data_IF_329579753840
#
_entry.id   IF_329579753840
#
_cell.length_a   1.000
_cell.length_b   1.000
_cell.length_c   1.000
_cell.angle_alpha   90.00
_cell.angle_beta   90.00
_cell.angle_gamma   90.00
#
_symmetry.space_group_name_H-M   'P 1'
#
loop_
_entity.id
_entity.type
_entity.pdbx_description
1 polymer ?
#
# COMPACT_ATOMS: atom_id res chain seq x y z
N UNK A 1 -7.28 2.41 -31.10
CA UNK A 1 -5.75 2.04 -30.06
C UNK A 1 -5.79 3.18 -29.15
N UNK A 2 -6.37 4.88 -29.33
CA UNK A 2 -6.17 5.77 -28.31
C UNK A 2 -6.46 5.14 -26.61
N UNK A 3 -8.17 5.13 -27.05
CA UNK A 3 -8.90 4.16 -25.49
C UNK A 3 -8.14 3.48 -24.82
N UNK A 4 -7.38 2.92 -25.17
CA UNK A 4 -6.67 1.31 -24.76
C UNK A 4 -5.45 2.17 -24.03
N UNK A 5 -4.82 3.09 -24.41
CA UNK A 5 -3.24 3.33 -24.00
C UNK A 5 -3.76 4.58 -23.01
N UNK A 6 -5.08 5.76 -23.42
CA UNK A 6 -5.40 6.29 -21.98
C UNK A 6 -5.88 5.40 -20.88
N UNK A 7 -6.63 4.48 -21.23
CA UNK A 7 -7.10 3.17 -19.71
C UNK A 7 -6.36 2.95 -19.06
N UNK A 8 -4.81 2.30 -20.16
CA UNK A 8 -3.84 1.82 -19.21
C UNK A 8 -2.77 2.59 -18.73
N UNK A 9 -3.07 4.17 -18.94
CA UNK A 9 -2.05 5.00 -18.81
C UNK A 9 -3.11 5.85 -17.12
N UNK A 10 -3.94 6.00 -17.50
CA UNK A 10 -5.08 6.14 -16.28
C UNK A 10 -4.64 5.43 -15.05
N UNK A 11 -5.05 3.67 -15.08
CA UNK A 11 -4.60 3.05 -14.27
C UNK A 11 -3.03 2.36 -13.79
N UNK A 12 -2.09 2.59 -14.72
CA UNK A 12 -0.78 2.71 -14.29
C UNK A 12 -0.70 4.04 -13.29
N UNK A 13 -1.31 5.18 -13.66
CA UNK A 13 -0.70 6.69 -13.20
C UNK A 13 -1.60 6.72 -11.66
N UNK A 14 -3.24 6.23 -11.28
CA UNK A 14 -3.72 5.88 -10.46
C UNK A 14 -3.27 4.64 -9.23
N UNK A 15 -2.41 4.08 -10.29
CA UNK A 15 -2.00 2.96 -9.06
C UNK A 15 -0.21 3.54 -8.84
N UNK A 16 0.45 4.07 -9.78
CA UNK A 16 1.50 5.10 -9.14
C UNK A 16 1.69 5.72 -8.46
N UNK A 17 0.56 7.00 -8.38
CA UNK A 17 0.30 7.75 -7.70
C UNK A 17 0.03 7.59 -6.21
N UNK A 18 -1.01 6.32 -6.25
CA UNK A 18 -1.94 6.25 -5.38
C UNK A 18 -0.54 5.09 -4.09
N UNK A 19 0.28 5.17 -4.67
CA UNK A 19 1.41 4.32 -3.79
C UNK A 19 1.96 5.22 -3.54
N UNK A 20 2.65 5.75 -4.22
CA UNK A 20 3.69 7.27 -3.94
C UNK A 20 3.03 8.11 -3.37
N UNK A 21 1.88 8.09 -3.15
CA UNK A 21 1.13 9.70 -2.52
C UNK A 21 1.14 8.34 -0.84
N UNK A 22 0.43 7.45 -0.59
CA UNK A 22 0.72 7.09 0.72
C UNK A 22 2.27 6.74 1.35
N UNK A 23 2.79 6.30 0.49
CA UNK A 23 4.33 6.30 1.13
C UNK A 23 5.08 7.21 1.59
N UNK A 24 4.63 8.84 0.47
CA UNK A 24 5.12 9.84 1.29
C UNK A 24 4.34 10.54 2.20
N UNK A 25 3.04 10.11 2.22
CA UNK A 25 1.97 10.85 3.85
C UNK A 25 2.81 9.61 5.04
N UNK A 26 2.76 8.28 4.78
CA UNK A 26 3.20 7.37 5.95
C UNK A 26 4.63 7.85 6.01
N UNK A 27 5.92 8.50 5.82
CA UNK A 27 7.02 8.91 5.94
C UNK A 27 6.77 10.45 6.64
N UNK A 28 5.56 10.68 6.77
CA UNK A 28 5.61 12.48 7.17
C UNK A 28 5.72 12.40 8.18
N UNK A 29 5.97 13.47 9.68
CA UNK A 29 5.74 13.54 10.94
C UNK A 29 4.53 13.24 11.31
N UNK A 30 4.16 12.66 12.63
CA UNK A 30 3.18 11.98 13.12
C UNK A 30 1.91 13.34 13.67
N UNK A 31 2.37 14.32 13.69
CA UNK A 31 1.00 15.24 13.75
C UNK A 31 0.20 15.58 12.69
N UNK A 32 0.66 15.13 10.99
CA UNK A 32 0.43 15.17 9.84
C UNK A 32 -0.86 13.87 9.54
N UNK A 33 -0.39 12.89 10.12
CA UNK A 33 -0.99 12.05 10.16
C UNK A 33 -2.41 12.06 10.32
N UNK A 34 -3.26 12.56 11.03
CA UNK A 34 -4.51 12.74 11.61
C UNK A 34 -5.32 13.57 10.69
N UNK A 35 -4.86 14.23 9.55
CA UNK A 35 -4.90 15.60 9.23
C UNK A 35 -5.29 14.70 7.23
N UNK A 36 -4.22 13.76 7.11
CA UNK A 36 -3.85 12.83 5.79
C UNK A 36 -5.58 11.81 6.54
N UNK A 37 -5.31 11.07 7.49
CA UNK A 37 -6.53 10.12 7.35
C UNK A 37 -7.92 10.91 7.31
N UNK A 38 -8.17 11.96 8.18
CA UNK A 38 -9.07 12.85 8.06
C UNK A 38 -9.75 13.23 6.42
N UNK A 39 -8.72 13.70 5.73
CA UNK A 39 -9.01 14.28 4.38
C UNK A 39 -9.44 12.98 3.32
N UNK A 40 -8.65 11.79 3.56
CA UNK A 40 -9.02 10.56 3.04
C UNK A 40 -10.22 9.81 3.39
N UNK A 41 -10.95 10.43 4.53
CA UNK A 41 -11.76 9.87 5.46
C UNK A 41 -13.07 10.55 4.77
N UNK A 42 -12.99 11.74 4.46
CA UNK A 42 -13.90 12.55 3.39
C UNK A 42 -14.15 12.39 1.80
N UNK A 43 -12.64 12.52 1.85
CA UNK A 43 -12.82 11.52 0.24
C UNK A 43 -13.43 10.37 0.04
N UNK A 44 -13.23 9.62 1.04
CA UNK A 44 -13.55 7.94 0.46
C UNK A 44 -15.15 7.82 1.00
N UNK A 45 -15.84 9.00 2.19
CA UNK A 45 -17.53 9.17 2.07
C UNK A 45 -18.28 9.78 1.22
N UNK A 46 -17.50 10.85 1.22
CA UNK A 46 -17.92 11.76 -0.26
C UNK A 46 -17.95 10.87 -1.69
N UNK A 47 -16.77 9.61 -1.99
CA UNK A 47 -17.08 8.58 -2.73
C UNK A 47 -17.79 8.54 -2.95
N UNK A 48 -18.50 7.53 -1.64
CA UNK A 48 -19.46 6.19 -1.47
C UNK A 48 -20.59 7.15 -2.03
N UNK A 49 -21.31 8.25 -1.82
CA UNK A 49 -22.28 8.91 -1.74
C UNK A 49 -22.66 8.86 -3.46
N UNK A 50 -21.32 9.05 -3.80
CA UNK A 50 -21.80 9.43 -5.55
C UNK A 50 -21.80 7.83 -6.44
N UNK A 51 -21.22 6.65 -5.79
CA UNK A 51 -20.96 5.31 -6.17
C UNK A 51 -23.02 5.28 -6.56
N UNK A 52 -23.93 5.37 -5.92
CA UNK A 52 -25.07 5.10 -6.13
C UNK A 52 -25.50 5.27 -7.72
N UNK A 53 -25.01 6.54 -7.75
CA UNK A 53 -25.25 7.50 -9.23
C UNK A 53 -24.65 6.79 -10.06
N UNK A 54 -22.59 6.54 -10.31
CA UNK A 54 -22.18 6.80 -10.84
C UNK A 54 -22.68 5.01 -11.27
N UNK A 55 -22.49 4.31 -10.72
CA UNK A 55 -22.83 2.57 -10.77
C UNK A 55 -24.39 2.68 -12.09
N UNK A 56 -25.14 3.53 -12.04
CA UNK A 56 -26.53 3.72 -13.42
C UNK A 56 -25.67 4.18 -14.35
N UNK A 57 -24.70 4.98 -14.12
CA UNK A 57 -24.21 5.50 -15.48
C UNK A 57 -23.22 4.60 -16.22
N UNK A 58 -23.69 4.29 -17.54
CA UNK A 58 -23.08 3.41 -18.14
C UNK A 58 -22.10 4.11 -19.50
N UNK A 59 -21.76 5.37 -19.41
CA UNK A 59 -20.68 5.87 -19.92
C UNK A 59 -19.21 5.85 -19.93
N UNK A 60 -18.37 6.38 -20.70
CA UNK A 60 -16.92 6.34 -20.38
C UNK A 60 -16.34 7.43 -19.33
N UNK A 61 -17.06 8.18 -18.73
CA UNK A 61 -16.84 8.80 -17.52
C UNK A 61 -17.59 8.26 -16.14
N UNK A 62 -18.52 7.64 -16.39
CA UNK A 62 -18.90 7.17 -15.34
C UNK A 62 -17.90 5.24 -15.00
N UNK A 63 -17.76 4.92 -15.85
CA UNK A 63 -16.34 3.78 -15.65
C UNK A 63 -14.91 4.49 -15.36
N UNK A 64 -14.75 5.75 -15.47
CA UNK A 64 -13.19 6.56 -15.11
C UNK A 64 -14.22 6.90 -13.74
N UNK A 65 -15.05 7.55 -13.30
CA UNK A 65 -15.65 8.06 -12.46
C UNK A 65 -15.81 6.50 -10.74
N UNK A 66 -15.87 5.40 -11.42
CA UNK A 66 -16.02 4.27 -10.73
C UNK A 66 -14.57 3.71 -10.37
N UNK A 67 -14.00 3.48 -11.04
CA UNK A 67 -12.46 3.39 -11.07
C UNK A 67 -11.64 4.12 -9.82
N UNK A 68 -12.01 5.28 -9.80
CA UNK A 68 -11.30 6.79 -9.02
C UNK A 68 -12.11 6.55 -7.91
N UNK A 69 -13.39 6.33 -7.86
CA UNK A 69 -14.53 5.93 -6.16
C UNK A 69 -13.28 4.79 -5.19
N UNK A 70 -13.74 3.86 -6.37
CA UNK A 70 -12.65 2.53 -5.70
C UNK A 70 -11.29 2.88 -5.01
N UNK A 71 -10.61 3.37 -6.39
CA UNK A 71 -8.90 4.25 -5.87
C UNK A 71 -8.79 4.64 -4.64
N UNK A 72 -10.33 5.80 -4.52
CA UNK A 72 -10.24 6.68 -3.06
C UNK A 72 -10.36 5.90 -1.91
N UNK A 73 -11.65 5.17 -1.71
CA UNK A 73 -12.11 3.85 -0.67
C UNK A 73 -10.93 3.28 -0.14
N UNK A 74 -10.21 2.76 -1.10
CA UNK A 74 -9.12 1.68 -1.26
C UNK A 74 -8.09 2.41 -0.65
N UNK A 75 -7.48 3.89 -1.21
CA UNK A 75 -6.72 4.76 -0.24
C UNK A 75 -6.91 5.09 1.10
N UNK A 76 -8.14 5.74 1.14
CA UNK A 76 -8.57 5.74 2.65
C UNK A 76 -8.29 4.58 3.51
N UNK A 77 -8.35 3.22 3.15
CA UNK A 77 -8.17 2.01 3.87
C UNK A 77 -6.80 1.84 3.94
N UNK A 78 -5.79 2.04 2.69
CA UNK A 78 -4.58 1.88 3.55
C UNK A 78 -3.44 2.67 4.01
N UNK A 79 -4.38 4.48 4.06
CA UNK A 79 -3.36 5.39 5.09
C UNK A 79 -4.00 4.87 6.20
N UNK A 80 -5.27 4.61 6.87
CA UNK A 80 -5.85 4.11 7.76
C UNK A 80 -4.98 3.01 9.02
N UNK A 81 -4.79 1.84 7.73
CA UNK A 81 -3.88 0.75 8.16
C UNK A 81 -2.41 1.29 8.58
N UNK A 82 -2.15 2.33 7.54
CA UNK A 82 -0.22 2.29 7.62
C UNK A 82 -0.17 3.63 8.61
N UNK A 83 -1.06 4.33 9.33
CA UNK A 83 -0.85 5.72 10.42
C UNK A 83 -1.55 5.11 11.47
N UNK A 84 -1.78 3.70 11.57
CA UNK A 84 -1.79 3.22 12.91
C UNK A 84 -3.27 3.51 13.58
N UNK A 85 -4.25 3.88 12.73
CA UNK A 85 -5.31 4.32 13.43
C UNK A 85 -6.74 2.98 13.09
N UNK A 86 -6.60 2.16 12.12
CA UNK A 86 -7.27 0.93 12.07
C UNK A 86 -6.14 -0.07 11.66
N UNK A 87 -6.01 -0.68 12.87
CA UNK A 87 -5.14 -1.47 13.49
C UNK A 87 -5.08 -2.94 13.71
N UNK A 88 -4.85 -3.80 13.72
CA UNK A 88 -5.01 -5.16 14.72
C UNK A 88 -4.95 -5.13 15.91
N UNK A 89 -5.56 -6.27 17.23
CA UNK A 89 -5.15 -6.32 18.59
C UNK A 89 -3.48 -6.66 18.97
N UNK A 90 -2.78 -6.93 18.09
CA UNK A 90 -1.46 -7.28 18.57
C UNK A 90 -0.24 -6.48 17.76
N UNK A 91 0.52 -5.71 18.85
CA UNK A 91 1.38 -4.68 18.28
C UNK A 91 2.77 -5.88 18.93
N UNK A 92 3.07 -7.00 19.18
CA UNK A 92 4.08 -7.40 19.90
C UNK A 92 4.47 -8.17 19.36
N UNK A 93 5.85 -8.30 19.14
CA UNK A 93 6.40 -9.29 18.48
C UNK A 93 6.05 -10.35 18.05
N UNK A 94 6.03 -12.08 17.30
CA UNK A 94 5.91 -13.31 16.81
C UNK A 94 6.36 -14.29 18.01
N UNK A 95 5.80 -14.52 19.21
CA UNK A 95 6.22 -15.01 20.04
C UNK A 95 6.83 -16.51 19.51
N UNK A 96 8.25 -16.53 20.07
CA UNK A 96 9.43 -18.45 19.40
C UNK A 96 8.77 -19.29 19.32
N UNK A 97 7.71 -19.67 20.05
CA UNK A 97 6.82 -20.88 19.98
C UNK A 97 5.92 -21.09 19.06
N UNK A 98 5.48 -19.43 18.61
CA UNK A 98 4.16 -19.64 17.56
C UNK A 98 4.79 -20.26 16.17
N UNK A 99 3.68 -21.65 16.32
CA UNK A 99 4.04 -21.99 14.85
C UNK A 99 2.66 -22.27 14.10
N UNK A 100 2.59 -22.86 12.97
CA UNK A 100 1.89 -22.93 11.61
C UNK A 100 0.53 -22.09 11.97
N UNK A 101 -0.38 -23.07 12.45
CA UNK A 101 -2.27 -22.34 12.53
C UNK A 101 -2.08 -21.00 13.70
N UNK A 102 -1.22 -21.14 14.35
CA UNK A 102 -1.06 -20.40 15.94
C UNK A 102 -0.54 -19.18 15.46
N UNK A 103 0.87 -19.33 14.77
CA UNK A 103 1.30 -18.18 13.94
C UNK A 103 0.57 -17.56 12.94
N UNK A 104 -0.09 -18.07 12.13
CA UNK A 104 -1.21 -17.32 11.51
C UNK A 104 -2.08 -16.85 11.61
N UNK A 105 -3.23 -16.62 12.83
CA UNK A 105 -4.00 -16.73 13.74
C UNK A 105 -3.24 -15.06 14.89
N UNK A 106 -2.28 -15.26 14.98
CA UNK A 106 -1.70 -13.79 15.53
C UNK A 106 -1.16 -13.01 14.55
N UNK A 107 -0.59 -13.25 13.42
CA UNK A 107 -0.27 -12.52 12.11
C UNK A 107 -1.71 -11.67 11.72
N UNK A 108 -2.82 -12.76 11.80
CA UNK A 108 -3.50 -12.44 11.24
C UNK A 108 -4.68 -10.94 13.17
N UNK A 109 -4.61 -11.25 13.68
CA UNK A 109 -4.91 -10.43 14.78
C UNK A 109 -3.72 -9.11 14.70
N UNK A 110 -2.58 -9.12 14.33
CA UNK A 110 -1.99 -7.85 13.97
C UNK A 110 -2.77 -7.09 13.31
N UNK A 111 -3.94 -7.07 12.05
CA UNK A 111 -4.58 -6.43 11.13
C UNK A 111 -6.14 -6.95 11.38
N UNK A 112 -6.68 -7.68 11.92
CA UNK A 112 -7.98 -7.51 12.23
C UNK A 112 -9.21 -7.11 12.12
N UNK A 113 -8.69 -5.74 12.40
CA UNK A 113 -9.87 -4.81 12.75
C UNK A 113 -9.64 -3.87 11.11
N UNK A 114 -8.93 -4.31 10.60
CA UNK A 114 -8.35 -3.68 9.13
C UNK A 114 -9.31 -4.27 7.93
N UNK A 115 -8.75 -5.35 8.47
CA UNK A 115 -9.72 -6.62 7.60
C UNK A 115 -11.05 -6.63 7.51
N UNK A 116 -11.80 -6.25 8.50
CA UNK A 116 -12.69 -6.21 8.51
C UNK A 116 -13.30 -4.67 8.33
N UNK A 117 -12.69 -3.32 8.49
CA UNK A 117 -12.85 -2.22 7.62
C UNK A 117 -13.30 -2.48 6.40
N UNK A 118 -12.00 -3.79 5.63
CA UNK A 118 -11.99 -3.88 3.98
C UNK A 118 -13.29 -4.32 3.92
N UNK A 119 -13.47 -5.37 4.38
CA UNK A 119 -14.77 -6.59 4.28
C UNK A 119 -16.24 -5.49 4.40
N UNK A 120 -16.22 -4.44 5.15
CA UNK A 120 -16.95 -3.57 5.44
C UNK A 120 -17.34 -2.49 4.42
N UNK A 121 -16.38 -2.32 4.20
CA UNK A 121 -16.43 -1.03 2.88
C UNK A 121 -16.17 -1.99 1.59
N UNK A 122 -16.00 -3.22 1.30
CA UNK A 122 -16.01 -3.93 -0.34
C UNK A 122 -17.54 -4.49 0.60
N UNK A 123 -18.23 -4.78 1.31
CA UNK A 123 -19.70 -5.10 1.27
C UNK A 123 -20.57 -3.74 1.01
N UNK A 124 -20.19 -2.28 1.35
CA UNK A 124 -20.83 -1.41 0.70
C UNK A 124 -20.77 -0.74 -0.42
N UNK A 125 -19.32 -1.01 -0.89
CA UNK A 125 -19.11 -0.77 -2.55
C UNK A 125 -19.98 -1.56 -3.50
N UNK A 126 -20.22 -2.90 -3.10
CA UNK A 126 -20.98 -3.52 -3.71
C UNK A 126 -22.44 -3.58 -3.73
N UNK A 127 -22.75 -3.18 -2.19
CA UNK A 127 -24.22 -2.82 -1.75
C UNK A 127 -24.69 -1.10 -2.44
N UNK A 128 -24.01 -0.54 -2.62
CA UNK A 128 -24.29 0.84 -3.58
C UNK A 128 -24.26 1.18 -4.77
N UNK A 129 -23.37 -0.55 -5.72
CA UNK A 129 -23.45 -0.44 -7.04
C UNK A 129 -24.62 -1.48 -7.76
N UNK A 130 -25.36 -2.46 -6.57
CA UNK A 130 -26.37 -3.37 -6.78
C UNK A 130 -27.32 -3.21 -7.36
N UNK A 131 -27.26 -3.46 -8.89
CA UNK A 131 -28.33 -3.77 -9.83
C UNK A 131 -28.13 -2.63 -11.01
N UNK A 132 -26.44 -2.19 -10.77
CA UNK A 132 -26.16 -0.94 -11.58
C UNK A 132 -25.68 -1.50 -12.68
N UNK A 133 -25.74 -0.64 -14.22
CA UNK A 133 -25.26 -0.98 -15.51
C UNK A 133 -23.31 -0.88 -15.10
N UNK A 134 -22.71 -0.52 -14.37
CA UNK A 134 -21.70 0.24 -14.31
C UNK A 134 -21.04 -0.10 -12.64
N UNK A 135 -19.94 -1.70 -12.64
CA UNK A 135 -19.67 -2.48 -12.23
C UNK A 135 -18.35 -2.17 -12.19
N UNK A 136 -17.60 -0.99 -12.63
CA UNK A 136 -16.17 -0.88 -12.52
C UNK A 136 -15.88 -0.98 -11.46
N UNK A 137 -16.28 0.29 -10.16
CA UNK A 137 -15.93 0.49 -9.15
C UNK A 137 -16.21 -0.90 -7.84
N UNK A 138 -16.65 -1.62 -8.26
CA UNK A 138 -16.95 -3.14 -7.61
C UNK A 138 -15.68 -4.42 -8.09
N UNK A 139 -15.25 -4.22 -9.51
CA UNK A 139 -14.66 -5.21 -9.86
C UNK A 139 -13.02 -4.43 -9.54
N UNK A 140 -12.66 -3.04 -9.60
CA UNK A 140 -11.76 -2.46 -9.23
C UNK A 140 -10.95 -2.93 -7.35
N UNK A 141 -12.13 -2.55 -6.85
CA UNK A 141 -12.38 -3.14 -5.43
C UNK A 141 -11.94 -4.45 -5.04
N UNK A 142 -12.99 -5.44 -6.16
CA UNK A 142 -12.42 -6.67 -5.39
C UNK A 142 -10.78 -7.06 -5.85
N UNK A 143 -10.64 -6.61 -7.23
CA UNK A 143 -9.16 -6.86 -7.93
C UNK A 143 -8.47 -6.31 -6.77
N UNK A 144 -8.28 -5.39 -5.97
CA UNK A 144 -7.21 -4.70 -4.95
C UNK A 144 -7.59 -5.50 -3.75
N UNK A 145 -8.38 -6.26 -3.42
CA UNK A 145 -8.75 -6.41 -2.54
C UNK A 145 -8.25 -8.25 -2.02
N UNK A 146 -8.51 -8.60 -3.51
CA UNK A 146 -8.08 -10.17 -3.73
C UNK A 146 -6.68 -10.25 -3.78
N UNK A 147 -5.97 -9.12 -4.32
CA UNK A 147 -4.41 -9.12 -4.88
C UNK A 147 -3.65 -8.63 -3.49
N UNK A 148 -4.33 -8.05 -2.88
CA UNK A 148 -4.01 -7.49 -1.28
C UNK A 148 -3.97 -9.06 -0.17
N UNK A 149 -5.00 -10.08 -0.52
CA UNK A 149 -5.03 -11.22 0.39
C UNK A 149 -3.98 -12.02 -0.21
N UNK A 150 -3.74 -12.22 -1.16
CA UNK A 150 -3.15 -12.91 -1.84
C UNK A 150 -1.34 -12.31 -1.71
N UNK A 151 -1.18 -11.04 -2.36
CA UNK A 151 0.26 -10.93 -1.37
C UNK A 151 0.48 -11.49 0.02
N UNK A 152 -0.68 -10.92 1.17
CA UNK A 152 -0.51 -11.21 3.08
C UNK A 152 0.15 -13.01 2.76
N UNK A 153 -0.67 -13.42 2.05
CA UNK A 153 -0.99 -14.92 2.09
C UNK A 153 0.92 -15.50 1.58
N UNK A 154 1.02 -14.82 0.19
CA UNK A 154 2.85 -15.00 -0.17
C UNK A 154 3.85 -14.36 0.93
N UNK A 155 3.42 -13.85 1.93
CA UNK A 155 4.05 -12.67 2.58
C UNK A 155 4.40 -13.78 3.93
N UNK A 156 3.42 -14.37 3.83
CA UNK A 156 3.54 -15.05 4.90
C UNK A 156 4.03 -16.69 5.03
N UNK A 157 3.54 -17.03 3.95
CA UNK A 157 4.55 -18.49 3.79
C UNK A 157 5.76 -18.60 3.04
N UNK A 158 6.06 -17.18 2.37
CA UNK A 158 7.37 -16.71 2.89
C UNK A 158 7.73 -16.46 1.06
N UNK A 159 8.66 -15.26 1.18
CA UNK A 159 9.10 -14.82 -0.30
C UNK A 159 10.51 -14.52 0.02
N UNK A 160 11.37 -14.44 -1.40
CA UNK A 160 12.36 -14.42 -1.38
C UNK A 160 13.09 -12.79 -1.41
N UNK A 161 12.04 -11.83 -1.59
CA UNK A 161 12.61 -10.23 -1.35
C UNK A 161 11.11 -9.69 -0.71
N UNK A 162 11.64 -9.41 0.23
CA UNK A 162 11.41 -8.44 1.31
C UNK A 162 11.84 -7.11 1.71
N UNK A 163 11.42 -6.04 1.05
CA UNK A 163 12.02 -4.31 1.21
C UNK A 163 11.77 -3.83 2.53
N UNK A 164 12.37 -4.87 3.28
CA UNK A 164 12.57 -4.39 4.92
C UNK A 164 12.61 -3.01 5.17
N UNK A 165 13.15 -2.15 4.30
CA UNK A 165 13.53 -0.32 4.03
C UNK A 165 12.24 0.29 3.89
N UNK A 166 11.33 -0.45 3.37
CA UNK A 166 10.51 0.48 3.32
C UNK A 166 9.13 0.33 4.86
N UNK A 167 9.31 -0.77 6.06
CA UNK A 167 8.58 -0.70 6.92
C UNK A 167 8.80 0.74 8.04
N UNK A 168 8.37 1.49 8.50
CA UNK A 168 8.38 2.30 9.30
C UNK A 168 9.22 1.37 11.12
N UNK A 169 9.48 2.13 11.57
CA UNK A 169 9.79 1.05 12.71
C UNK A 169 8.95 0.23 13.23
N UNK A 170 7.78 1.04 13.50
CA UNK A 170 6.52 1.16 14.16
C UNK A 170 6.35 -0.44 13.58
N UNK A 171 6.03 -0.86 11.99
CA UNK A 171 5.93 -2.36 11.60
C UNK A 171 6.59 -3.40 11.58
N UNK A 172 8.00 -3.11 12.01
CA UNK A 172 9.32 -3.98 11.80
C UNK A 172 8.59 -5.14 12.45
N UNK A 173 7.91 -4.89 13.82
CA UNK A 173 7.15 -6.63 14.67
C UNK A 173 6.53 -7.52 13.39
N UNK A 174 5.90 -7.04 12.83
CA UNK A 174 5.43 -7.92 11.40
C UNK A 174 6.37 -8.71 10.78
N UNK A 175 7.81 -7.83 10.73
CA UNK A 175 8.86 -9.20 9.89
C UNK A 175 8.91 -10.35 10.59
N UNK A 176 8.68 -10.45 12.16
CA UNK A 176 8.74 -11.18 12.98
C UNK A 176 7.75 -12.36 12.60
N UNK A 177 6.47 -12.24 11.89
CA UNK A 177 5.31 -13.05 11.70
C UNK A 177 5.90 -13.66 10.23
N UNK A 178 6.82 -13.12 9.17
CA UNK A 178 7.31 -13.40 7.65
C UNK A 178 8.28 -14.69 7.89
N UNK A 179 8.01 -15.28 6.89
CA UNK A 179 9.25 -16.38 6.63
C UNK A 179 10.27 -16.20 5.27
N UNK A 180 11.33 -15.70 5.50
CA UNK A 180 11.96 -16.04 4.27
C UNK A 180 12.13 -17.58 3.31
N UNK A 181 11.92 -17.63 2.36
CA UNK A 181 11.74 -18.38 1.66
C UNK A 181 12.02 -18.24 -0.43
N UNK A 182 12.65 -18.82 -0.86
CA UNK A 182 13.06 -18.57 -2.09
C UNK A 182 11.26 -18.82 -2.83
N UNK A 183 10.87 -19.53 -2.56
CA UNK A 183 9.17 -19.42 -3.66
C UNK A 183 8.27 -20.13 -2.64
N UNK A 184 7.23 -20.37 -2.61
CA UNK A 184 6.26 -20.53 -1.71
C UNK A 184 5.06 -21.20 -2.71
N UNK A 185 4.75 -22.63 -2.71
CA UNK A 185 3.49 -22.99 -3.94
C UNK A 185 2.61 -22.24 -3.79
N UNK A 186 2.03 -21.21 -3.31
CA UNK A 186 1.10 -20.48 -3.78
C UNK A 186 0.98 -19.24 -4.67
N UNK A 187 2.83 -18.94 -4.92
CA UNK A 187 3.00 -18.11 -5.65
C UNK A 187 2.46 -18.20 -7.22
N UNK A 188 3.28 -19.08 -7.78
CA UNK A 188 2.66 -19.73 -8.90
C UNK A 188 0.96 -19.99 -8.89
N UNK A 189 0.68 -20.30 -8.51
CA UNK A 189 -1.07 -20.60 -8.19
C UNK A 189 -1.51 -19.08 -8.67
N UNK A 190 -1.30 -18.03 -7.61
CA UNK A 190 -1.75 -16.89 -7.68
C UNK A 190 -1.23 -15.93 -9.00
N UNK A 191 -0.35 -16.20 -9.25
CA UNK A 191 0.23 -15.62 -10.79
C UNK A 191 -0.33 -16.07 -11.58
N UNK A 192 -0.34 -17.24 -11.48
CA UNK A 192 -1.36 -17.90 -13.38
C UNK A 192 -2.64 -17.60 -13.16
N UNK A 193 -3.59 -17.20 -12.07
CA UNK A 193 -4.86 -16.99 -12.00
C UNK A 193 -4.69 -15.63 -12.18
N UNK A 194 -3.87 -15.48 -11.50
CA UNK A 194 -3.85 -13.33 -11.98
C UNK A 194 -3.81 -12.77 -13.45
N UNK A 195 -2.83 -13.52 -13.97
CA UNK A 195 -2.58 -13.51 -15.46
C UNK A 195 -3.33 -14.26 -16.11
N UNK A 196 -4.20 -15.29 -15.96
CA UNK A 196 -5.28 -15.85 -16.82
C UNK A 196 -6.89 -14.43 -16.73
N UNK A 197 -6.92 -14.32 -15.59
CA UNK A 197 -7.64 -13.17 -15.37
C UNK A 197 -7.74 -11.68 -15.77
N UNK A 198 -6.70 -11.34 -15.81
CA UNK A 198 -6.32 -10.10 -16.64
C UNK A 198 -6.45 -10.44 -18.48
N UNK A 199 -6.06 -11.77 -18.71
CA UNK A 199 -6.08 -12.35 -20.37
C UNK A 199 -7.66 -11.86 -20.32
N UNK A 200 -8.49 -12.55 -19.67
CA UNK A 200 -10.07 -12.67 -20.21
C UNK A 200 -10.75 -10.99 -20.07
N UNK A 201 -10.37 -10.58 -18.63
CA UNK A 201 -10.71 -9.12 -18.56
C UNK A 201 -10.41 -8.08 -19.95
N UNK A 202 -9.39 -8.48 -20.67
CA UNK A 202 -8.65 -7.76 -21.66
C UNK A 202 -8.92 -8.44 -22.93
N UNK A 203 -9.20 -9.01 -23.41
CA UNK A 203 -9.98 -10.31 -23.74
C UNK A 203 -11.80 -9.75 -24.29
N UNK A 204 -12.44 -9.42 -23.14
CA UNK A 204 -13.54 -9.08 -23.01
C UNK A 204 -13.28 -7.45 -22.99
N UNK A 205 -12.34 -6.30 -22.98
CA UNK A 205 -12.37 -5.15 -23.51
C UNK A 205 -11.49 -5.22 -25.06
N UNK A 206 -11.55 -6.06 -25.53
CA UNK A 206 -11.15 -5.68 -26.88
C UNK A 206 -12.90 -6.51 -27.54
N UNK A 207 -13.65 -7.23 -27.03
CA UNK A 207 -14.85 -7.88 -27.61
C UNK A 207 -15.92 -6.55 -27.04
N UNK A 208 -15.55 -5.94 -26.37
CA UNK A 208 -16.49 -4.84 -26.21
C UNK A 208 -17.56 -3.65 -27.32
N UNK A 209 -18.77 -4.00 -27.25
CA UNK A 209 -19.17 -3.54 -28.59
C UNK A 209 -19.27 -1.61 -28.28
N UNK A 210 -19.39 -1.29 -26.97
CA UNK A 210 -19.49 -0.08 -26.63
C UNK A 210 -17.90 0.41 -25.91
N UNK A 211 -18.13 1.65 -26.38
CA UNK A 211 -16.92 2.28 -25.35
C UNK A 211 -16.59 2.33 -23.75
N UNK A 212 -17.56 2.18 -23.16
CA UNK A 212 -17.86 2.02 -21.88
C UNK A 212 -17.43 1.10 -21.44
N UNK A 213 -17.41 -0.14 -21.91
CA UNK A 213 -17.04 -1.55 -21.41
C UNK A 213 -15.70 -1.80 -21.87
N UNK A 214 -14.95 -1.21 -23.07
CA UNK A 214 -13.52 -0.80 -23.49
C UNK A 214 -13.22 -0.71 -22.31
N UNK A 215 -13.40 1.00 -22.21
CA UNK A 215 -12.72 1.13 -21.24
C UNK A 215 -12.69 0.45 -19.52
N UNK A 216 -13.33 0.46 -19.28
CA UNK A 216 -13.90 -0.46 -18.00
C UNK A 216 -12.95 -1.64 -17.61
N UNK A 217 -13.23 -2.30 -18.74
CA UNK A 217 -12.12 -3.88 -18.58
C UNK A 217 -10.96 -3.10 -18.91
N UNK A 218 -10.86 -2.75 -19.29
CA UNK A 218 -9.27 -2.39 -19.68
C UNK A 218 -8.72 -1.32 -18.22
N UNK A 219 -9.58 -0.41 -17.70
CA UNK A 219 -9.04 -0.09 -16.29
C UNK A 219 -8.53 -1.37 -15.46
N UNK A 220 -9.84 -2.03 -14.97
CA UNK A 220 -9.33 -2.96 -14.20
C UNK A 220 -8.87 -3.91 -14.55
N UNK A 221 -8.79 -4.74 -15.61
CA UNK A 221 -7.09 -5.62 -16.64
C UNK A 221 -6.29 -4.81 -16.27
N UNK A 222 -5.71 -3.82 -16.46
CA UNK A 222 -4.66 -2.91 -16.29
C UNK A 222 -4.18 -3.12 -14.76
N UNK A 223 -5.44 -2.85 -13.87
CA UNK A 223 -4.68 -2.38 -12.87
C UNK A 223 -4.53 -4.25 -12.34
N UNK A 224 -5.00 -5.18 -12.45
CA UNK A 224 -4.87 -6.76 -11.94
C UNK A 224 -3.70 -7.27 -12.76
N UNK A 225 -3.20 -6.45 -13.87
CA UNK A 225 -1.70 -6.72 -14.90
C UNK A 225 -0.36 -6.26 -14.12
N UNK A 226 -1.00 -5.16 -13.25
CA UNK A 226 0.00 -4.23 -12.51
C UNK A 226 0.26 -5.01 -10.94
N UNK A 227 -1.00 -5.49 -10.40
CA UNK A 227 -0.69 -6.26 -9.10
C UNK A 227 -0.34 -7.74 -9.39
N UNK A 228 -0.59 -8.08 -10.39
CA UNK A 228 0.12 -9.88 -11.04
C UNK A 228 1.84 -9.27 -10.91
N UNK A 229 2.36 -7.97 -11.74
CA UNK A 229 3.53 -7.60 -11.52
C UNK A 229 4.15 -7.48 -10.38
N UNK A 230 3.46 -6.37 -9.02
CA UNK A 230 4.12 -6.19 -7.97
C UNK A 230 4.34 -8.03 -7.00
N UNK A 231 3.50 -9.15 -7.56
CA UNK A 231 3.65 -9.80 -6.85
C UNK A 231 5.20 -10.82 -7.16
N UNK A 232 5.54 -10.37 -8.69
CA UNK A 232 6.53 -10.52 -9.43
C UNK A 232 7.70 -10.09 -8.51
N UNK A 233 7.74 -8.93 -8.12
CA UNK A 233 8.39 -8.38 -7.59
C UNK A 233 8.58 -8.56 -5.78
N UNK A 234 8.05 -9.54 -5.23
CA UNK A 234 8.42 -10.37 -4.44
C UNK A 234 9.07 -11.08 -4.66
N UNK A 235 9.26 -11.94 -5.74
CA UNK A 235 10.32 -12.89 -6.13
C UNK A 235 11.54 -13.02 -7.05
N UNK A 236 11.30 -11.84 -7.56
CA UNK A 236 12.68 -11.53 -8.45
C UNK A 236 13.53 -10.41 -7.27
N UNK A 237 14.84 -10.71 -7.15
CA UNK A 237 15.83 -9.68 -6.50
C UNK A 237 15.78 -8.25 -7.47
N UNK A 238 14.27 -7.62 -7.82
CA UNK A 238 14.85 -6.09 -7.97
C UNK A 238 14.35 -5.32 -6.92
N UNK A 239 15.30 -4.12 -7.63
CA UNK A 239 15.45 -2.85 -6.19
C UNK A 239 14.14 -1.85 -6.55
N UNK A 240 12.99 -2.49 -6.24
CA UNK A 240 11.71 -1.63 -6.33
C UNK A 240 11.68 -0.29 -6.20
N UNK A 241 12.61 -0.03 -4.99
CA UNK A 241 13.07 0.99 -4.25
C UNK A 241 13.68 2.21 -5.50
N UNK A 242 13.93 2.04 -6.54
CA UNK A 242 14.61 3.30 -7.31
C UNK A 242 13.24 3.73 -8.39
N UNK A 243 12.20 3.18 -8.10
CA UNK A 243 10.57 3.74 -8.65
C UNK A 243 10.31 4.89 -7.71
N UNK A 244 10.48 4.69 -6.44
CA UNK A 244 9.83 5.46 -5.74
C UNK A 244 11.01 6.29 -4.47
N UNK A 245 12.52 6.68 -4.98
CA UNK A 245 13.49 7.51 -4.69
C UNK A 245 13.17 8.70 -4.48
N UNK A 246 11.95 9.42 -4.99
CA UNK A 246 11.62 10.40 -5.11
C UNK A 246 10.62 10.54 -3.67
N UNK A 247 9.76 10.32 -3.84
CA UNK A 247 9.05 9.92 -2.46
C UNK A 247 9.83 10.07 -1.11
N UNK A 248 10.61 9.16 -0.97
CA UNK A 248 11.33 8.63 0.26
C UNK A 248 12.51 9.92 0.79
N UNK A 249 13.09 10.96 -1.03
CA UNK A 249 13.67 11.55 -0.39
C UNK A 249 12.94 13.26 -0.46
N UNK A 250 11.91 13.08 -0.76
CA UNK A 250 10.67 14.49 -0.76
C UNK A 250 10.45 14.09 1.03
N UNK A 251 10.03 13.04 1.60
CA UNK A 251 9.69 12.91 2.93
C UNK A 251 10.92 13.45 3.76
N UNK A 252 12.12 13.04 3.62
CA UNK A 252 13.01 13.47 4.34
C UNK A 252 13.96 14.40 4.10
N UNK A 253 13.12 15.42 3.35
CA UNK A 253 12.97 16.85 3.22
C UNK A 253 12.44 17.76 3.88
N UNK A 254 11.12 16.65 3.67
CA UNK A 254 10.06 17.46 4.92
C UNK A 254 10.15 16.86 6.13
N UNK A 255 11.29 15.87 6.42
CA UNK A 255 11.36 15.58 7.94
C UNK A 255 12.89 16.88 8.62
N UNK A 256 13.37 16.79 7.40
CA UNK A 256 14.67 17.61 7.83
C UNK A 256 14.57 19.06 8.14
N UNK A 257 13.14 19.85 7.78
CA UNK A 257 12.31 20.58 8.43
C UNK A 257 12.78 21.23 10.38
N UNK A 258 12.88 19.74 10.79
CA UNK A 258 12.91 19.41 12.30
C UNK A 258 13.75 19.36 12.95
N UNK A 259 15.36 19.60 12.11
CA UNK A 259 16.83 19.40 13.04
C UNK A 259 16.82 20.48 14.11
N UNK A 260 16.64 20.54 15.46
CA UNK A 260 17.35 21.67 15.63
C UNK A 260 18.70 21.88 15.35
N UNK A 261 18.98 23.43 15.28
CA UNK A 261 20.13 23.54 15.17
C UNK A 261 21.21 22.96 15.92
N UNK A 262 21.95 22.21 15.55
CA UNK A 262 23.31 21.99 15.90
C UNK A 262 23.87 22.67 17.07
N UNK A 263 23.37 22.15 17.82
CA UNK A 263 23.81 22.85 19.30
C UNK A 263 25.72 23.02 19.19
N UNK A 264 26.06 24.22 18.78
CA UNK A 264 27.42 24.54 18.80
C UNK A 264 28.25 23.70 19.33
N UNK A 265 29.34 23.40 18.96
CA UNK A 265 30.57 22.65 19.61
C UNK A 265 30.70 23.38 21.16
N UNK A 266 30.85 22.63 21.98
CA UNK A 266 31.24 22.95 22.94
C UNK A 266 32.84 23.55 22.69
N UNK A 267 32.93 24.76 22.86
CA UNK A 267 34.15 25.08 23.15
C UNK A 267 35.48 24.30 23.75
N UNK A 268 36.45 24.03 23.33
CA UNK A 268 37.60 22.88 24.09
C UNK A 268 38.07 23.73 25.37
N UNK A 269 37.60 22.84 26.18
CA UNK A 269 38.10 23.82 27.68
C UNK A 269 39.52 23.34 27.37
N UNK A 270 40.56 24.38 27.52
CA UNK A 270 41.59 24.22 27.64
C UNK A 270 42.77 23.60 28.70
N UNK A 271 43.68 22.50 28.31
CA UNK A 271 44.15 22.00 29.15
C UNK A 271 45.44 22.93 30.55
N UNK A 272 44.36 23.35 31.45
CA UNK A 272 45.89 24.22 32.57
C UNK A 272 47.12 23.28 32.38
N UNK A 273 48.27 24.33 32.36
CA UNK A 273 49.39 24.33 32.23
C UNK A 273 50.09 23.67 33.56
N UNK A 274 50.79 22.44 33.43
CA UNK A 274 51.20 21.80 34.66
C UNK A 274 52.83 22.35 35.40
N UNK A 275 52.44 22.82 36.78
CA UNK A 275 53.48 23.18 37.74
C UNK A 275 54.38 22.24 37.70
N UNK A 276 55.80 22.65 37.32
CA UNK A 276 56.72 21.21 37.58
C UNK A 276 57.00 21.33 39.63
N UNK A 277 57.22 19.71 39.61
CA UNK A 277 57.95 19.31 40.89
C UNK A 277 59.21 19.71 40.86
N UNK A 278 59.25 20.45 42.41
CA UNK A 278 60.55 20.45 42.92
C UNK A 278 61.11 19.11 43.55
N UNK A 279 62.45 18.94 42.80
CA UNK A 279 63.39 17.90 43.61
C UNK A 279 63.68 18.54 45.26
N UNK A 280 63.55 17.71 45.95
CA UNK A 280 63.81 17.93 47.27
C UNK A 280 65.66 17.39 47.43
N UNK A 281 66.34 17.75 47.58
CA UNK A 281 67.12 17.56 48.13
C UNK A 281 67.48 16.90 49.93
N UNK A 282 68.04 15.72 49.46
CA UNK A 282 68.24 14.48 50.33
C UNK A 282 69.50 13.29 50.27
#
# INVERSE_FOLDING_TARGET
MSAYLVAFLTALLGWWLSTGVILYLNLLPRYSHRWSVLAFSTLSLFSLTLLPQVARDATPLGAAAGFAIALAVWGWLEISYLMDFITGTHKRSCPADARGWRRFRLALGTSIHHELAVAGAGIAVVALSWGGDNQVATGTYLVLWIMRWSAKLNLYLGVSNFNEHWLPERSRYLVTYMRKRRMNYLFPVSVSLGTAATALLLRAALGAPDDFGRLGNTLIGSLLALAVLEHWFMVLPLRDSALWQWALSAADRARGRHRPPASRPLTEVSPAPRQPRSVGTG
#
